data_IF_432765432640
#
_entry.id   IF_432765432640
#
_cell.length_a   1.000
_cell.length_b   1.000
_cell.length_c   1.000
_cell.angle_alpha   90.00
_cell.angle_beta   90.00
_cell.angle_gamma   90.00
#
_symmetry.space_group_name_H-M   'P 1'
#
loop_
_entity.id
_entity.type
_entity.pdbx_description
1 polymer ?
#
# COMPACT_ATOMS: atom_id res chain seq x y z
N UNK A 1 -30.66 -8.65 13.16
CA UNK A 1 -30.00 -7.16 12.93
C UNK A 1 -28.82 -7.17 12.31
N UNK A 2 -28.34 -6.49 11.04
CA UNK A 2 -27.00 -6.21 11.05
C UNK A 2 -26.13 -5.31 12.29
N UNK A 3 -25.22 -5.77 12.65
CA UNK A 3 -24.65 -4.84 13.36
C UNK A 3 -23.33 -3.57 13.15
N UNK A 4 -22.77 -4.80 12.08
CA UNK A 4 -21.52 -3.59 11.26
C UNK A 4 -21.44 -4.36 9.88
N UNK A 5 -20.60 -3.64 9.01
CA UNK A 5 -20.17 -4.16 8.14
C UNK A 5 -18.49 -3.19 7.87
N UNK A 6 -17.67 -3.95 7.39
CA UNK A 6 -16.49 -3.93 7.09
C UNK A 6 -15.83 -3.82 5.41
N UNK A 7 -15.62 -3.47 4.83
CA UNK A 7 -14.92 -3.58 3.19
C UNK A 7 -13.66 -3.34 3.41
N UNK A 8 -12.62 -4.15 2.89
CA UNK A 8 -11.19 -4.13 2.58
C UNK A 8 -10.79 -4.12 1.29
N UNK A 9 -10.31 -3.05 0.93
CA UNK A 9 -10.02 -3.18 -0.15
C UNK A 9 -8.40 -4.13 -0.77
N UNK A 10 -8.77 -4.67 -1.39
CA UNK A 10 -7.41 -5.90 -1.47
C UNK A 10 -6.07 -5.53 -2.47
N UNK A 11 -6.04 -4.42 -2.72
CA UNK A 11 -5.19 -3.86 -3.66
C UNK A 11 -3.35 -3.41 -2.35
N UNK A 12 -3.20 -3.55 -0.90
CA UNK A 12 -2.66 -4.01 -0.50
C UNK A 12 -1.90 -4.93 -0.72
N UNK A 13 -2.77 -6.37 -1.04
CA UNK A 13 -2.31 -7.43 -1.39
C UNK A 13 -1.04 -7.64 -2.35
N UNK A 14 -1.13 -6.59 -3.31
CA UNK A 14 0.22 -6.11 -4.43
C UNK A 14 1.46 -6.43 -4.19
N UNK A 15 1.60 -5.86 -2.72
CA UNK A 15 2.71 -5.51 -1.94
C UNK A 15 3.00 -6.31 -0.86
N UNK A 16 1.98 -7.24 -0.31
CA UNK A 16 2.07 -8.19 1.16
C UNK A 16 3.09 -9.75 0.43
N UNK A 17 4.38 -9.44 1.07
CA UNK A 17 4.51 -10.98 1.08
C UNK A 17 4.86 -10.90 2.69
N UNK A 18 3.80 -12.20 3.09
CA UNK A 18 3.44 -12.81 4.48
C UNK A 18 4.01 -11.64 5.44
N UNK A 19 3.27 -9.99 5.17
CA UNK A 19 2.91 -8.78 6.50
C UNK A 19 4.39 -8.47 6.03
N UNK A 20 5.36 -8.23 5.38
CA UNK A 20 6.57 -7.42 4.69
C UNK A 20 5.90 -6.77 3.84
N UNK A 21 5.88 -5.67 3.62
CA UNK A 21 5.79 -4.28 3.24
C UNK A 21 7.13 -3.76 2.27
N UNK A 22 7.15 -3.61 1.20
CA UNK A 22 8.68 -2.61 0.53
C UNK A 22 8.66 -1.46 1.49
N UNK A 23 9.88 -1.15 1.70
CA UNK A 23 9.88 0.34 2.72
C UNK A 23 9.93 -0.02 4.38
N UNK A 24 9.60 -1.07 4.19
CA UNK A 24 9.54 -1.04 6.13
C UNK A 24 10.74 -0.82 6.84
N UNK A 25 11.85 -1.07 6.64
CA UNK A 25 13.02 -0.86 7.16
C UNK A 25 12.89 0.42 7.65
N UNK A 26 13.05 0.70 8.62
CA UNK A 26 13.33 2.07 9.67
C UNK A 26 14.49 2.87 9.41
N UNK A 27 15.69 1.83 9.22
CA UNK A 27 17.34 2.49 9.00
C UNK A 27 16.86 3.29 7.70
N UNK A 28 16.25 3.00 6.79
CA UNK A 28 16.01 3.86 5.71
C UNK A 28 15.87 5.30 5.86
N UNK A 29 15.67 5.88 6.97
CA UNK A 29 15.68 7.00 6.98
C UNK A 29 17.07 7.28 7.21
N UNK A 30 18.13 6.88 8.01
CA UNK A 30 19.90 7.36 7.83
C UNK A 30 19.75 7.56 6.46
N UNK A 31 19.49 7.04 5.72
CA UNK A 31 19.70 7.57 4.01
C UNK A 31 19.55 9.24 4.17
N UNK A 32 18.58 9.74 4.66
CA UNK A 32 18.98 11.39 4.49
C UNK A 32 19.47 12.00 5.53
N UNK A 33 20.61 11.31 6.23
CA UNK A 33 21.73 11.73 7.18
C UNK A 33 22.68 12.54 6.32
N UNK A 34 23.20 13.25 6.60
CA UNK A 34 24.63 13.95 5.95
C UNK A 34 26.09 12.63 6.00
N UNK A 35 26.37 12.38 5.11
CA UNK A 35 27.87 11.16 5.00
C UNK A 35 28.43 11.73 6.23
N UNK A 36 29.00 13.37 6.20
CA UNK A 36 29.84 14.00 6.73
C UNK A 36 29.81 13.88 8.76
N UNK A 37 28.47 13.55 8.85
CA UNK A 37 27.76 13.59 9.88
C UNK A 37 27.77 12.11 10.16
N UNK A 38 27.22 11.25 9.48
CA UNK A 38 27.50 9.61 9.86
C UNK A 38 29.16 9.15 9.99
N UNK A 39 29.96 9.79 9.74
CA UNK A 39 31.40 9.58 9.30
C UNK A 39 31.48 10.00 11.07
N UNK A 40 31.47 11.24 11.45
CA UNK A 40 31.84 11.71 12.56
C UNK A 40 31.03 10.97 14.17
N UNK A 41 30.01 10.44 13.54
CA UNK A 41 29.00 9.64 14.73
C UNK A 41 29.78 8.35 14.88
N UNK A 42 30.55 7.87 13.89
CA UNK A 42 30.70 6.36 13.57
C UNK A 42 32.06 6.68 14.50
N UNK A 43 33.05 7.57 14.15
CA UNK A 43 34.35 7.92 14.94
C UNK A 43 34.19 8.07 16.08
N UNK A 44 33.03 8.98 16.74
CA UNK A 44 32.90 9.32 18.17
C UNK A 44 32.11 7.84 18.91
N UNK A 45 31.14 7.20 18.51
CA UNK A 45 30.80 5.86 19.17
C UNK A 45 31.08 4.64 18.79
N UNK A 46 31.84 4.48 18.35
CA UNK A 46 32.52 3.28 17.91
C UNK A 46 31.48 2.54 16.85
N UNK A 47 31.29 1.85 15.59
CA UNK A 47 30.57 1.29 15.09
C UNK A 47 29.05 1.15 15.28
N UNK A 48 28.29 1.85 15.00
CA UNK A 48 27.20 1.78 14.55
C UNK A 48 27.02 0.56 13.22
N UNK A 49 26.46 -0.48 13.39
CA UNK A 49 26.73 -1.26 12.40
C UNK A 49 25.62 -1.18 10.92
N UNK A 50 25.28 -0.18 11.31
CA UNK A 50 24.36 0.41 9.68
C UNK A 50 25.07 0.77 8.40
N UNK A 51 26.07 -0.30 7.72
CA UNK A 51 26.42 0.30 6.82
C UNK A 51 25.63 0.68 5.56
N UNK A 52 26.09 2.34 5.47
CA UNK A 52 25.22 3.00 4.84
C UNK A 52 24.98 2.22 3.07
N UNK A 53 25.79 1.56 2.40
CA UNK A 53 25.70 0.73 1.51
C UNK A 53 24.74 -0.27 1.50
N UNK A 54 24.47 -1.24 2.94
CA UNK A 54 23.59 -1.99 2.98
C UNK A 54 22.17 -1.36 3.31
N UNK A 55 21.79 -0.18 4.11
CA UNK A 55 21.27 0.60 3.64
C UNK A 55 20.17 0.95 2.33
N UNK A 56 21.10 1.35 1.34
CA UNK A 56 21.16 1.63 -0.19
C UNK A 56 20.84 0.77 -0.51
N UNK A 57 21.29 -0.69 -0.49
CA UNK A 57 20.74 -1.66 -1.05
C UNK A 57 19.34 -2.41 -0.99
N UNK A 58 19.34 -1.87 0.54
CA UNK A 58 17.58 -2.63 0.90
C UNK A 58 16.68 -1.47 0.74
N UNK A 59 17.65 -0.39 0.29
CA UNK A 59 16.09 0.84 -0.15
C UNK A 59 15.80 0.34 -1.86
N UNK A 60 16.93 -0.09 -2.57
CA UNK A 60 17.10 -0.35 -3.98
C UNK A 60 15.82 -1.81 -4.09
N UNK A 61 16.76 -2.46 -3.28
CA UNK A 61 15.78 -3.57 -3.30
C UNK A 61 14.39 -3.54 -2.92
N UNK A 62 13.63 -3.14 -2.25
CA UNK A 62 12.72 -2.44 -1.88
C UNK A 62 12.15 -1.85 -2.95
N UNK A 63 12.47 -0.58 -3.41
CA UNK A 63 11.98 -0.48 -4.76
C UNK A 63 11.70 -1.40 -6.14
N UNK A 64 13.00 -2.20 -6.61
CA UNK A 64 12.57 -3.15 -7.27
C UNK A 64 11.70 -4.43 -7.11
N UNK A 65 11.37 -4.98 -5.75
CA UNK A 65 10.07 -5.37 -5.18
C UNK A 65 9.20 -4.65 -5.65
N UNK A 66 8.54 -3.68 -4.94
CA UNK A 66 7.90 -3.18 -5.49
C UNK A 66 7.13 -2.69 -6.77
N UNK A 67 8.01 -2.32 -7.55
CA UNK A 67 7.66 -2.80 -9.23
C UNK A 67 7.60 -3.83 -9.81
N UNK A 68 8.60 -5.03 -9.57
CA UNK A 68 8.05 -6.36 -9.68
C UNK A 68 6.68 -7.15 -9.22
N UNK A 69 6.22 -6.43 -8.37
CA UNK A 69 4.89 -6.74 -7.69
C UNK A 69 3.97 -6.40 -8.69
N UNK A 70 3.89 -4.97 -8.56
CA UNK A 70 3.10 -4.27 -9.90
C UNK A 70 3.08 -4.82 -11.13
N UNK A 71 4.14 -5.22 -11.93
CA UNK A 71 3.97 -5.76 -12.99
C UNK A 71 3.46 -7.44 -12.80
N UNK A 72 3.87 -7.79 -12.04
CA UNK A 72 3.44 -9.74 -11.80
C UNK A 72 1.79 -9.29 -11.45
N UNK A 73 1.06 -8.44 -10.79
CA UNK A 73 -0.18 -7.93 -9.97
C UNK A 73 -0.91 -7.72 -11.56
N UNK A 74 -0.47 -7.07 -12.45
CA UNK A 74 -1.47 -5.91 -13.65
C UNK A 74 -2.10 -7.07 -14.61
N UNK A 75 -1.94 -8.37 -14.43
CA UNK A 75 -3.10 -9.13 -15.11
C UNK A 75 -4.41 -10.11 -14.35
N UNK A 76 -4.02 -9.24 -12.76
CA UNK A 76 -4.95 -9.75 -11.81
C UNK A 76 -6.40 -8.64 -11.72
N UNK A 77 -7.15 -9.52 -10.89
CA UNK A 77 -8.51 -8.37 -10.64
C UNK A 77 -8.58 -8.59 -9.06
N UNK A 78 -8.61 -7.45 -8.27
CA UNK A 78 -8.85 -7.05 -6.90
C UNK A 78 -10.04 -6.57 -6.56
N UNK A 79 -10.38 -7.81 -5.95
CA UNK A 79 -12.23 -7.24 -5.15
C UNK A 79 -11.56 -6.61 -3.85
N UNK A 80 -13.22 -6.14 -3.23
CA UNK A 80 -13.01 -5.95 -2.45
C UNK A 80 -13.33 -7.03 -1.42
N UNK A 81 -12.94 -7.35 -0.15
CA UNK A 81 -13.40 -8.03 0.71
C UNK A 81 -14.25 -7.97 1.62
N UNK A 82 -15.45 -8.14 2.07
CA UNK A 82 -16.79 -7.71 2.91
C UNK A 82 -16.90 -8.79 3.86
N UNK A 83 -16.60 -7.53 5.07
CA UNK A 83 -16.68 -8.34 6.60
C UNK A 83 -17.86 -7.83 7.51
N UNK A 84 -19.42 -9.00 7.26
CA UNK A 84 -20.29 -8.50 7.95
C UNK A 84 -20.49 -9.10 9.11
N UNK A 85 -21.08 -8.46 10.72
CA UNK A 85 -21.44 -9.08 11.64
C UNK A 85 -22.89 -9.01 11.66
N UNK A 86 -23.83 -10.37 11.69
CA UNK A 86 -25.43 -10.24 11.81
C UNK A 86 -25.72 -10.95 12.82
N UNK A 87 -26.59 -10.54 13.59
CA UNK A 87 -27.19 -11.71 14.40
C UNK A 87 -27.75 -12.80 13.88
N UNK A 88 -28.20 -13.74 15.07
CA UNK A 88 -28.29 -15.38 14.22
C UNK A 88 -29.81 -15.06 13.41
N UNK A 89 -31.02 -14.65 14.56
CA UNK A 89 -31.94 -14.14 13.85
C UNK A 89 -32.08 -14.19 11.95
N UNK A 90 -31.20 -12.60 11.84
CA UNK A 90 -31.06 -12.10 10.32
C UNK A 90 -30.43 -13.17 9.56
N UNK A 91 -29.21 -14.11 10.30
CA UNK A 91 -28.71 -15.09 9.38
C UNK A 91 -29.19 -16.02 8.76
N UNK A 92 -30.63 -16.72 9.99
CA UNK A 92 -31.26 -17.69 9.80
C UNK A 92 -32.47 -16.97 8.26
N UNK A 93 -33.17 -15.75 8.84
CA UNK A 93 -33.83 -15.11 7.74
C UNK A 93 -33.17 -15.03 6.38
N UNK A 94 -31.81 -14.88 6.09
CA UNK A 94 -31.57 -14.85 4.94
C UNK A 94 -30.88 -15.69 4.09
N UNK A 95 -30.74 -16.63 5.64
CA UNK A 95 -30.46 -18.29 4.50
C UNK A 95 -31.49 -19.23 3.99
N UNK A 96 -33.23 -18.69 4.66
CA UNK A 96 -34.22 -19.41 4.37
C UNK A 96 -34.80 -18.98 3.35
N UNK A 97 -34.07 -17.66 3.01
CA UNK A 97 -34.60 -16.67 1.77
C UNK A 97 -33.43 -17.18 0.40
N UNK A 98 -32.60 -17.37 0.82
CA UNK A 98 -31.52 -17.76 -0.42
C UNK A 98 -32.14 -19.47 -0.87
N UNK A 99 -32.28 -20.34 0.24
CA UNK A 99 -32.65 -21.52 -0.09
C UNK A 99 -34.20 -21.54 -1.24
N UNK A 100 -34.69 -20.44 -0.72
CA UNK A 100 -36.93 -20.28 -1.19
C UNK A 100 -36.05 -19.99 -2.80
N UNK A 101 -35.23 -19.04 -2.62
CA UNK A 101 -34.84 -18.49 -4.09
C UNK A 101 -34.15 -19.39 -5.27
N UNK A 102 -33.14 -19.87 -4.48
CA UNK A 102 -32.66 -20.89 -5.09
C UNK A 102 -33.39 -22.04 -5.56
N UNK A 103 -34.72 -22.76 -5.13
CA UNK A 103 -35.61 -23.74 -5.07
C UNK A 103 -36.57 -22.69 -6.21
N UNK A 104 -36.84 -21.50 -6.59
CA UNK A 104 -38.00 -21.15 -7.35
C UNK A 104 -36.82 -20.93 -8.91
N UNK A 105 -35.36 -20.90 -8.57
CA UNK A 105 -34.74 -20.83 -9.72
C UNK A 105 -34.76 -21.95 -10.36
N UNK A 106 -34.60 -22.93 -9.82
CA UNK A 106 -34.61 -24.53 -10.28
C UNK A 106 -35.79 -24.57 -11.14
N UNK A 107 -36.79 -24.40 -10.42
CA UNK A 107 -38.31 -24.47 -10.99
C UNK A 107 -38.52 -23.95 -12.63
N UNK A 108 -37.63 -22.68 -12.66
CA UNK A 108 -38.11 -21.92 -14.10
C UNK A 108 -36.73 -22.37 -15.09
N UNK A 109 -37.08 -22.59 -16.33
CA UNK A 109 -36.23 -22.71 -17.51
C UNK A 109 -35.71 -21.45 -17.52
N UNK A 110 -34.05 -21.42 -17.43
CA UNK A 110 -33.35 -20.82 -18.15
C UNK A 110 -34.06 -19.82 -19.25
N UNK A 111 -34.40 -18.57 -18.87
CA UNK A 111 -35.13 -17.95 -19.63
C UNK A 111 -33.81 -17.05 -20.44
N UNK A 112 -33.44 -17.05 -21.67
CA UNK A 112 -32.38 -15.91 -22.09
C UNK A 112 -32.76 -14.68 -22.08
N UNK A 113 -33.20 -14.40 -21.01
CA UNK A 113 -33.42 -12.68 -20.97
C UNK A 113 -32.22 -12.41 -20.44
N UNK A 114 -31.39 -11.36 -21.25
CA UNK A 114 -30.36 -10.70 -20.46
C UNK A 114 -30.84 -9.98 -19.70
N UNK A 115 -30.48 -10.19 -18.20
CA UNK A 115 -30.92 -9.62 -17.03
C UNK A 115 -29.99 -8.82 -17.52
N UNK A 116 -30.60 -7.01 -17.49
CA UNK A 116 -30.41 -6.01 -17.72
C UNK A 116 -28.82 -5.74 -16.61
N UNK A 117 -27.67 -5.24 -17.37
CA UNK A 117 -27.01 -4.82 -16.12
C UNK A 117 -26.64 -3.65 -15.37
N UNK A 118 -28.09 -4.19 -14.47
CA UNK A 118 -27.92 -2.65 -13.59
C UNK A 118 -26.67 -2.02 -13.19
N UNK A 119 -26.52 -0.53 -13.12
CA UNK A 119 -25.63 0.13 -12.62
C UNK A 119 -24.96 -0.20 -11.07
N UNK A 120 -24.11 -0.91 -11.28
CA UNK A 120 -23.50 -1.62 -9.87
C UNK A 120 -23.44 -0.85 -8.79
N UNK A 121 -23.95 -1.07 -7.54
CA UNK A 121 -23.90 -0.01 -6.78
C UNK A 121 -22.56 -0.15 -6.09
N UNK A 122 -21.44 -0.29 -6.65
CA UNK A 122 -19.79 -0.44 -6.66
C UNK A 122 -19.24 0.29 -7.94
N UNK A 123 -17.96 0.99 -7.84
CA UNK A 123 -17.40 1.53 -8.81
C UNK A 123 -15.93 0.47 -9.16
N UNK A 124 -16.26 0.07 -10.21
CA UNK A 124 -14.90 -0.59 -11.18
C UNK A 124 -14.27 -0.04 -11.49
N UNK A 125 -12.89 -0.18 -11.16
CA UNK A 125 -11.44 0.42 -11.85
C UNK A 125 -11.08 -0.34 -12.69
N UNK A 126 -10.81 0.03 -13.37
CA UNK A 126 -9.75 -0.99 -14.32
C UNK A 126 -9.07 -1.07 -13.98
N UNK A 127 -7.94 -2.45 -13.75
CA UNK A 127 -7.18 -2.95 -13.16
C UNK A 127 -5.43 -2.03 -13.82
N UNK A 128 -5.57 -1.79 -14.91
CA UNK A 128 -4.76 -1.03 -15.68
C UNK A 128 -4.60 0.66 -14.88
N UNK A 129 -5.30 1.25 -14.79
CA UNK A 129 -5.36 2.31 -13.98
C UNK A 129 -5.11 2.26 -12.31
N UNK A 130 -5.53 1.45 -12.06
CA UNK A 130 -5.50 1.06 -10.58
C UNK A 130 -4.03 0.93 -10.61
N UNK A 131 -3.14 0.20 -11.07
CA UNK A 131 -1.95 -0.32 -11.20
C UNK A 131 -0.80 0.79 -11.93
N UNK A 132 -1.70 1.64 -12.67
CA UNK A 132 -0.55 2.56 -13.34
C UNK A 132 -1.03 3.69 -12.04
N UNK A 133 -1.79 3.93 -11.39
CA UNK A 133 -2.24 5.20 -10.20
C UNK A 133 -1.39 4.39 -9.05
N UNK A 134 -0.96 3.13 -9.01
CA UNK A 134 0.46 2.73 -8.09
C UNK A 134 1.77 2.95 -8.43
N UNK A 135 1.91 2.88 -9.31
CA UNK A 135 3.23 2.64 -9.58
C UNK A 135 3.39 4.35 -10.35
N UNK A 136 2.74 5.39 -10.82
CA UNK A 136 2.87 6.82 -10.36
C UNK A 136 2.94 6.94 -9.55
N UNK A 137 2.74 6.43 -7.96
CA UNK A 137 2.82 6.95 -6.67
C UNK A 137 3.98 6.69 -6.47
N UNK A 138 4.84 5.53 -6.38
CA UNK A 138 5.61 4.87 -6.35
C UNK A 138 6.86 5.22 -6.82
N UNK A 139 7.05 5.88 -8.48
CA UNK A 139 7.61 6.79 -8.95
C UNK A 139 7.97 7.99 -8.59
N UNK A 140 6.92 8.76 -8.18
CA UNK A 140 7.10 9.93 -7.68
C UNK A 140 7.39 10.30 -5.95
N UNK A 141 7.38 9.19 -5.31
CA UNK A 141 7.63 9.39 -4.13
C UNK A 141 9.65 9.09 -4.15
N UNK A 142 9.69 7.72 -4.57
CA UNK A 142 11.09 7.69 -5.27
C UNK A 142 11.65 8.77 -5.54
N UNK A 143 11.55 9.08 -6.93
CA UNK A 143 11.84 10.63 -7.79
C UNK A 143 12.02 11.59 -6.90
N UNK A 144 10.84 11.82 -5.69
CA UNK A 144 11.09 13.09 -4.73
C UNK A 144 12.55 13.10 -3.99
N UNK A 145 12.56 11.72 -2.93
CA UNK A 145 13.73 10.96 -2.84
C UNK A 145 15.18 11.49 -2.98
N UNK A 146 15.33 10.71 -4.36
CA UNK A 146 16.15 10.78 -5.08
C UNK A 146 16.58 11.68 -5.26
N UNK A 147 15.99 12.72 -6.10
CA UNK A 147 16.21 14.01 -6.72
C UNK A 147 16.66 14.96 -5.77
N UNK A 148 16.26 15.09 -4.36
CA UNK A 148 16.44 15.96 -3.00
C UNK A 148 17.97 15.70 -2.75
N UNK A 149 18.18 13.95 -3.07
CA UNK A 149 19.74 13.87 -2.54
C UNK A 149 20.28 13.77 -3.20
N UNK A 150 20.47 13.98 -4.83
CA UNK A 150 21.16 14.67 -6.11
C UNK A 150 21.73 15.90 -5.96
N UNK A 151 21.12 17.21 -5.54
CA UNK A 151 20.67 18.05 -5.40
C UNK A 151 21.74 18.25 -3.69
N UNK A 152 22.24 17.28 -3.35
CA UNK A 152 23.65 17.51 -2.48
C UNK A 152 24.49 16.93 -2.61
N UNK A 153 24.96 16.39 -4.17
CA UNK A 153 26.17 15.45 -4.65
C UNK A 153 27.11 16.60 -4.46
N UNK A 154 28.08 16.55 -3.86
CA UNK A 154 29.50 16.97 -3.61
C UNK A 154 29.28 18.06 -2.60
N UNK A 155 28.24 18.35 -1.99
CA UNK A 155 27.85 19.24 -0.81
C UNK A 155 27.13 18.84 0.07
N UNK A 156 27.24 19.10 1.47
CA UNK A 156 26.31 19.02 2.45
C UNK A 156 24.89 19.02 2.53
N UNK A 157 24.47 17.99 2.82
CA UNK A 157 23.16 17.99 2.90
C UNK A 157 22.40 19.16 3.93
N UNK A 158 21.30 19.92 3.67
CA UNK A 158 21.12 20.98 4.68
C UNK A 158 19.50 20.35 5.37
N UNK A 159 19.26 20.92 6.12
CA UNK A 159 18.45 20.37 7.10
C UNK A 159 16.70 20.38 6.52
N UNK A 160 17.17 21.52 5.79
CA UNK A 160 15.87 21.42 4.76
C UNK A 160 15.26 20.35 3.79
N UNK A 161 16.38 19.79 3.24
CA UNK A 161 17.05 18.92 1.98
C UNK A 161 16.58 17.74 3.00
N UNK A 162 17.35 17.37 4.25
CA UNK A 162 16.67 16.01 5.26
C UNK A 162 14.98 16.31 5.94
N UNK A 163 14.62 17.17 6.27
CA UNK A 163 13.28 17.45 5.96
C UNK A 163 12.70 16.79 5.34
N UNK A 164 13.03 17.02 3.58
CA UNK A 164 11.76 16.60 2.37
C UNK A 164 12.34 15.23 2.21
N UNK A 165 13.75 14.35 2.20
CA UNK A 165 14.12 13.18 1.97
C UNK A 165 13.08 12.34 3.33
N UNK A 166 13.04 12.69 4.32
CA UNK A 166 12.16 11.89 5.07
C UNK A 166 10.89 12.03 5.32
N UNK A 167 10.02 12.76 4.89
CA UNK A 167 8.78 12.87 4.12
C UNK A 167 8.99 12.13 3.62
N UNK A 168 9.43 12.09 2.46
CA UNK A 168 9.29 10.62 0.95
C UNK A 168 9.53 9.29 1.42
N UNK A 169 10.19 9.10 2.90
CA UNK A 169 11.12 7.55 3.16
C UNK A 169 10.08 7.00 3.68
N UNK A 170 9.41 8.19 4.37
CA UNK A 170 7.87 8.20 5.65
C UNK A 170 6.97 7.36 4.68
N UNK A 171 6.55 8.49 3.78
CA UNK A 171 5.20 7.97 2.78
C UNK A 171 5.37 6.81 2.30
N UNK A 172 6.83 6.33 1.76
CA UNK A 172 7.10 5.01 1.23
C UNK A 172 6.96 3.94 1.63
N UNK A 173 7.16 4.05 3.12
CA UNK A 173 7.33 3.33 4.17
C UNK A 173 5.81 2.78 4.23
N UNK A 174 4.55 4.13 4.20
CA UNK A 174 3.01 3.42 4.95
C UNK A 174 2.28 3.72 3.66
N UNK A 175 2.21 3.76 2.59
CA UNK A 175 1.43 4.08 1.43
C UNK A 175 0.98 2.53 0.97
N UNK A 176 2.01 1.94 1.02
CA UNK A 176 1.69 0.25 0.57
C UNK A 176 1.53 -0.67 1.70
N UNK A 177 1.22 -0.63 2.65
CA UNK A 177 0.78 -1.57 4.22
C UNK A 177 -1.11 -1.02 4.31
N UNK A 178 -1.32 -0.28 3.14
CA UNK A 178 -2.94 0.01 4.18
C UNK A 178 -2.88 0.90 5.42
N UNK A 179 -1.77 1.46 5.63
CA UNK A 179 -1.72 2.87 6.81
C UNK A 179 -2.64 3.30 6.57
N UNK A 180 -3.28 4.27 7.95
CA UNK A 180 -4.23 5.09 7.70
C UNK A 180 -3.00 6.43 8.12
N UNK A 181 -2.38 7.02 7.00
CA UNK A 181 -1.61 8.08 7.08
C UNK A 181 -2.19 8.92 8.31
N UNK A 182 -3.01 9.54 8.55
CA UNK A 182 -3.56 9.99 9.41
C UNK A 182 -3.19 10.19 11.07
N UNK A 183 -2.87 8.69 11.52
CA UNK A 183 -2.20 8.28 12.30
C UNK A 183 -0.56 9.19 12.46
N UNK A 184 0.33 9.39 11.59
CA UNK A 184 1.54 9.88 11.48
C UNK A 184 1.41 11.50 11.26
N UNK A 185 1.67 11.88 12.24
CA UNK A 185 2.19 13.49 12.82
C UNK A 185 2.81 13.95 11.11
N UNK A 186 3.78 13.44 11.66
CA UNK A 186 4.82 13.57 10.76
C UNK A 186 4.77 13.69 9.13
N UNK A 187 3.88 12.96 8.67
CA UNK A 187 3.29 13.24 7.73
C UNK A 187 1.59 14.38 7.71
N UNK A 188 0.86 14.01 8.28
CA UNK A 188 -0.78 14.75 8.56
C UNK A 188 -1.08 15.74 9.18
N UNK A 189 0.06 15.94 10.16
CA UNK A 189 -0.08 17.49 10.83
C UNK A 189 0.38 18.65 10.19
N UNK A 190 0.11 20.00 9.96
CA UNK A 190 0.12 20.92 9.94
C UNK A 190 1.32 21.44 10.79
#
# INVERSE_FOLDING_TARGET
GLVYSQFYTTTKEIFDAAKVYPFQNKALEGLAVDPKLNSTWQEIVGQTNDNLNCIKKAYLASKRRALASIDACSQNSYGTRQEHRVNLNLLAAMSTQFEQLQNAAQRNTPTDQQVPLFNHPYMISPTNETVLFLLSNLNKLCFGFEYTRSLSTGRAITWEQTRVMLVFLRLLRHCYGGAHLERYSDIWSD
#
